data_IF_120826282709
#
_entry.id   IF_120826282709
#
_cell.length_a   1.000
_cell.length_b   1.000
_cell.length_c   1.000
_cell.angle_alpha   90.00
_cell.angle_beta   90.00
_cell.angle_gamma   90.00
#
_symmetry.space_group_name_H-M   'P 1'
#
loop_
_entity.id
_entity.type
_entity.pdbx_description
1 polymer ?
#
# COMPACT_ATOMS: atom_id res chain seq x y z
N UNK A 1 42.21 -19.10 -49.89
CA UNK A 1 41.08 -19.82 -48.53
C UNK A 1 40.61 -18.81 -47.86
N UNK A 2 41.47 -17.23 -47.63
CA UNK A 2 40.82 -16.57 -46.82
C UNK A 2 39.17 -16.09 -47.80
N UNK A 3 38.61 -16.09 -49.23
CA UNK A 3 37.74 -15.60 -49.51
C UNK A 3 36.24 -16.64 -49.16
N UNK A 4 36.70 -17.94 -48.79
CA UNK A 4 35.74 -18.80 -48.22
C UNK A 4 35.65 -18.33 -46.76
N UNK A 5 36.19 -18.50 -45.69
CA UNK A 5 35.78 -18.14 -44.54
C UNK A 5 35.38 -16.79 -44.49
N UNK A 6 35.08 -15.35 -45.35
CA UNK A 6 34.30 -14.31 -45.57
C UNK A 6 33.12 -14.53 -46.08
N UNK A 7 32.93 -15.40 -46.75
CA UNK A 7 31.48 -15.96 -46.87
C UNK A 7 30.34 -16.81 -46.31
N UNK A 8 31.56 -17.39 -44.60
CA UNK A 8 30.62 -18.57 -44.15
C UNK A 8 30.70 -16.96 -42.98
N UNK A 9 31.17 -16.55 -42.73
CA UNK A 9 31.09 -15.48 -41.84
C UNK A 9 29.72 -14.65 -41.85
N UNK A 10 29.80 -14.04 -43.06
CA UNK A 10 28.50 -13.12 -43.63
C UNK A 10 27.33 -13.38 -43.73
N UNK A 11 27.01 -15.35 -43.72
CA UNK A 11 25.70 -15.43 -44.01
C UNK A 11 25.26 -16.00 -42.13
N UNK A 12 26.37 -16.40 -41.54
CA UNK A 12 26.00 -16.73 -39.67
C UNK A 12 25.40 -15.94 -39.26
N UNK A 13 25.87 -14.20 -39.24
CA UNK A 13 25.68 -13.22 -38.60
C UNK A 13 23.96 -12.40 -38.86
N UNK A 14 23.01 -13.09 -39.39
CA UNK A 14 21.51 -12.75 -39.54
C UNK A 14 21.29 -13.84 -39.09
N UNK A 15 21.76 -14.84 -39.24
CA UNK A 15 21.30 -16.73 -38.38
C UNK A 15 21.22 -16.37 -36.27
N UNK A 16 21.98 -15.34 -36.25
CA UNK A 16 22.35 -15.83 -34.66
C UNK A 16 21.41 -14.25 -34.11
N UNK A 17 20.89 -13.30 -35.21
CA UNK A 17 20.04 -12.09 -34.68
C UNK A 17 18.50 -12.51 -34.74
N UNK A 18 17.88 -13.14 -35.41
CA UNK A 18 16.85 -14.32 -35.31
C UNK A 18 16.47 -15.04 -33.80
N UNK A 19 17.87 -15.44 -33.24
CA UNK A 19 17.55 -16.42 -31.82
C UNK A 19 16.94 -14.91 -30.73
N UNK A 20 17.44 -13.84 -30.76
CA UNK A 20 17.48 -13.18 -29.75
C UNK A 20 16.13 -12.89 -29.83
N UNK A 21 14.85 -12.85 -30.56
CA UNK A 21 13.30 -12.62 -30.53
C UNK A 21 12.62 -13.04 -29.54
N UNK A 22 13.48 -14.17 -28.25
CA UNK A 22 13.04 -15.01 -27.05
C UNK A 22 13.83 -14.58 -26.10
N UNK A 23 14.75 -13.67 -26.00
CA UNK A 23 14.95 -13.86 -24.79
C UNK A 23 14.30 -12.12 -24.03
N UNK A 24 13.37 -12.40 -23.25
CA UNK A 24 12.94 -12.36 -22.03
C UNK A 24 12.32 -12.69 -20.62
N UNK A 25 11.66 -12.18 -19.72
CA UNK A 25 10.79 -12.94 -19.30
C UNK A 25 10.19 -14.17 -19.49
N UNK A 26 10.81 -15.04 -19.12
CA UNK A 26 10.34 -16.51 -18.93
C UNK A 26 8.79 -16.76 -17.88
N UNK A 27 7.58 -17.35 -17.98
CA UNK A 27 6.97 -17.34 -17.52
C UNK A 27 5.49 -18.13 -17.97
N UNK A 28 5.82 -19.66 -18.02
CA UNK A 28 4.76 -20.49 -18.38
C UNK A 28 3.56 -20.72 -17.66
N UNK A 29 3.42 -20.67 -16.27
CA UNK A 29 2.05 -19.97 -15.33
C UNK A 29 1.23 -19.05 -15.66
N UNK A 30 0.13 -19.20 -14.66
CA UNK A 30 -0.02 -17.91 -14.52
C UNK A 30 0.01 -16.66 -13.01
N UNK A 31 0.77 -17.37 -12.40
CA UNK A 31 1.54 -16.36 -11.49
C UNK A 31 1.98 -15.36 -11.66
N UNK A 32 2.33 -14.58 -10.87
CA UNK A 32 2.44 -12.85 -11.76
C UNK A 32 4.52 -13.62 -10.68
N UNK A 33 5.27 -13.22 -11.92
CA UNK A 33 6.60 -12.49 -11.64
C UNK A 33 6.92 -11.36 -11.02
N UNK A 34 5.92 -10.46 -11.65
CA UNK A 34 6.32 -8.56 -10.66
C UNK A 34 5.30 -8.82 -9.77
N UNK A 35 5.83 -9.11 -8.38
CA UNK A 35 4.96 -8.79 -7.12
C UNK A 35 5.26 -7.68 -6.40
N UNK A 36 4.54 -6.67 -5.89
CA UNK A 36 4.33 -5.84 -5.18
C UNK A 36 5.97 -5.76 -3.95
N UNK A 37 6.24 -4.89 -4.01
CA UNK A 37 7.49 -4.73 -3.10
C UNK A 37 7.12 -3.70 -1.91
N UNK A 38 6.66 -4.19 -0.70
CA UNK A 38 6.70 -2.93 0.39
C UNK A 38 7.58 -2.67 0.95
N UNK A 39 7.65 -1.03 0.79
CA UNK A 39 9.39 -0.47 1.65
C UNK A 39 8.32 0.03 3.15
N UNK A 40 9.01 0.21 3.86
CA UNK A 40 8.80 0.91 5.48
C UNK A 40 10.01 1.81 5.32
N UNK A 41 9.47 2.85 5.71
CA UNK A 41 10.61 3.71 6.34
C UNK A 41 9.81 4.59 8.05
N UNK A 42 10.49 4.38 9.18
CA UNK A 42 9.73 4.95 10.63
C UNK A 42 10.80 5.67 11.30
N UNK A 43 10.04 7.53 11.16
CA UNK A 43 10.49 8.36 11.49
C UNK A 43 10.43 8.29 13.29
N UNK A 44 11.55 8.76 14.11
CA UNK A 44 11.28 8.87 15.36
C UNK A 44 11.84 10.28 15.91
N UNK A 45 10.78 10.87 16.74
CA UNK A 45 10.92 12.35 17.14
C UNK A 45 10.84 11.57 18.71
N UNK A 46 11.54 12.60 19.74
CA UNK A 46 11.09 12.41 20.85
C UNK A 46 10.77 13.71 21.68
N UNK A 47 9.94 13.64 22.72
CA UNK A 47 9.46 14.94 23.14
C UNK A 47 9.26 15.29 24.75
N UNK A 48 9.89 15.93 25.08
CA UNK A 48 9.58 15.91 26.96
C UNK A 48 7.97 15.94 27.22
N UNK A 49 8.32 15.05 28.25
CA UNK A 49 6.52 15.68 29.08
C UNK A 49 6.80 16.46 30.67
N UNK A 50 5.73 16.80 30.71
CA UNK A 50 5.47 17.36 32.28
C UNK A 50 4.43 16.63 32.64
N UNK A 51 4.17 16.16 33.39
CA UNK A 51 3.17 15.17 34.09
C UNK A 51 2.69 14.12 33.14
N UNK A 52 1.21 14.60 32.82
CA UNK A 52 0.41 13.81 31.81
C UNK A 52 0.31 14.27 30.29
N UNK A 53 1.02 15.46 30.07
CA UNK A 53 0.37 16.25 28.81
C UNK A 53 2.16 16.56 28.34
N UNK A 54 2.29 17.35 27.20
CA UNK A 54 3.60 17.55 26.17
C UNK A 54 4.06 18.75 27.48
N UNK A 55 5.67 18.99 27.30
CA UNK A 55 6.02 20.01 27.81
C UNK A 55 5.84 21.55 27.31
N UNK A 56 5.77 22.32 28.21
CA UNK A 56 5.64 23.61 27.36
C UNK A 56 6.49 23.81 26.39
N UNK A 57 6.01 24.27 25.15
CA UNK A 57 6.88 24.24 23.32
C UNK A 57 7.34 22.95 23.04
N UNK A 58 6.71 21.72 23.59
CA UNK A 58 7.00 20.43 22.50
C UNK A 58 5.70 20.72 21.63
N UNK A 59 4.81 20.97 21.70
CA UNK A 59 3.66 20.56 20.58
C UNK A 59 4.18 21.46 19.68
N UNK A 60 4.90 22.81 19.40
CA UNK A 60 5.53 23.64 18.72
C UNK A 60 6.39 22.57 17.87
N UNK A 61 7.36 22.08 18.50
CA UNK A 61 8.42 21.70 17.73
C UNK A 61 8.21 20.38 17.19
N UNK A 62 6.89 19.35 17.85
CA UNK A 62 6.61 18.20 17.11
C UNK A 62 5.65 18.81 15.52
N UNK A 63 5.17 19.71 15.89
CA UNK A 63 4.37 20.64 14.67
C UNK A 63 5.16 20.88 13.65
N UNK A 64 6.40 21.31 14.19
CA UNK A 64 7.65 21.90 12.90
C UNK A 64 8.31 20.43 12.38
N UNK A 65 8.24 19.36 12.96
CA UNK A 65 9.27 17.90 12.60
C UNK A 65 7.84 17.82 11.59
N UNK A 66 6.22 18.02 12.06
CA UNK A 66 5.46 16.57 11.21
C UNK A 66 5.53 17.93 9.90
N UNK A 67 5.79 19.10 10.23
CA UNK A 67 5.40 19.73 9.03
C UNK A 67 7.08 19.79 7.77
N UNK A 68 8.11 19.28 8.63
CA UNK A 68 8.86 19.70 7.61
C UNK A 68 9.10 17.87 6.86
N UNK A 69 8.58 17.07 7.94
CA UNK A 69 8.19 15.40 7.10
C UNK A 69 7.33 15.46 6.22
N UNK A 70 6.46 16.74 5.71
CA UNK A 70 5.01 16.86 5.01
C UNK A 70 4.46 15.86 5.62
N UNK A 71 3.97 15.50 6.46
CA UNK A 71 3.05 14.88 6.91
C UNK A 71 1.74 14.76 6.21
N UNK A 72 1.15 13.48 5.69
CA UNK A 72 -0.01 13.32 5.24
C UNK A 72 -0.62 12.19 4.67
N UNK A 73 -1.68 12.06 3.94
CA UNK A 73 -2.01 10.75 3.52
C UNK A 73 -1.51 9.14 3.55
N UNK A 74 -1.54 8.04 4.15
CA UNK A 74 -1.08 6.91 4.08
C UNK A 74 0.36 6.92 5.56
N UNK A 75 0.66 8.16 5.90
CA UNK A 75 1.62 8.21 7.00
C UNK A 75 0.61 7.60 8.10
N UNK A 76 1.16 6.65 9.09
CA UNK A 76 0.69 6.76 10.26
C UNK A 76 1.79 7.02 11.95
N UNK A 77 0.95 7.40 12.45
CA UNK A 77 1.36 8.23 13.89
C UNK A 77 1.18 6.94 14.40
N UNK A 78 2.18 6.94 15.31
CA UNK A 78 2.16 6.28 16.72
C UNK A 78 2.96 6.74 18.01
N UNK A 79 2.52 6.39 19.06
CA UNK A 79 3.10 6.66 20.27
C UNK A 79 3.64 5.92 20.81
N UNK A 80 4.98 5.87 21.16
CA UNK A 80 5.65 5.16 22.32
C UNK A 80 5.94 5.76 23.70
N UNK A 81 5.10 5.40 24.49
CA UNK A 81 5.09 5.48 25.81
C UNK A 81 5.68 4.91 26.77
N UNK A 82 6.86 4.90 27.34
CA UNK A 82 6.56 4.07 28.60
C UNK A 82 6.48 4.12 30.07
N UNK A 83 5.24 5.02 29.99
CA UNK A 83 4.75 5.22 31.06
C UNK A 83 2.73 5.34 30.15
N UNK A 84 2.11 4.69 29.33
CA UNK A 84 0.92 4.52 29.02
C UNK A 84 -0.43 4.63 29.73
N UNK A 85 0.18 5.57 31.16
CA UNK A 85 -0.96 5.77 32.20
C UNK A 85 -2.02 6.77 32.56
N UNK A 86 -2.39 7.30 31.26
CA UNK A 86 -2.97 8.40 31.02
C UNK A 86 -3.44 9.15 29.46
N UNK A 87 -4.43 9.87 29.10
CA UNK A 87 -4.62 10.06 27.76
C UNK A 87 -4.19 11.44 27.50
N UNK A 88 -3.82 12.42 28.42
CA UNK A 88 -3.18 13.90 27.97
C UNK A 88 -2.52 13.61 26.36
N UNK A 89 -1.10 13.21 26.60
CA UNK A 89 -0.34 13.31 25.78
C UNK A 89 -1.10 12.65 24.23
N UNK A 90 -1.70 11.55 24.50
CA UNK A 90 -2.44 11.37 23.26
C UNK A 90 -3.30 12.03 22.23
N UNK A 91 -4.04 12.83 23.91
CA UNK A 91 -4.66 14.31 23.16
C UNK A 91 -3.83 15.15 22.63
N UNK A 92 -2.94 15.96 23.28
CA UNK A 92 -1.92 16.92 22.61
C UNK A 92 -1.31 16.43 21.33
N UNK A 93 -0.54 14.75 21.30
CA UNK A 93 -0.39 14.64 19.90
C UNK A 93 -1.40 14.18 19.08
N UNK A 94 -3.23 14.00 19.13
CA UNK A 94 -4.17 14.04 18.50
C UNK A 94 -4.44 14.96 17.96
N UNK A 95 -4.09 16.01 18.69
CA UNK A 95 -4.27 17.74 18.17
C UNK A 95 -3.14 17.78 17.06
N UNK A 96 -2.29 17.88 17.18
CA UNK A 96 -1.43 18.14 16.20
C UNK A 96 -1.61 17.36 14.89
N UNK A 97 -1.76 16.14 14.90
CA UNK A 97 -2.07 14.96 13.62
C UNK A 97 -3.15 15.23 13.31
N UNK A 98 -4.22 15.69 13.81
CA UNK A 98 -5.94 16.32 13.50
C UNK A 98 -6.09 16.77 12.08
N UNK A 99 -4.57 17.81 12.20
CA UNK A 99 -4.63 19.67 11.29
C UNK A 99 -4.51 18.53 10.03
N UNK A 100 -4.01 17.20 9.72
CA UNK A 100 -3.60 16.49 8.43
C UNK A 100 -4.59 15.40 8.34
N UNK A 101 -5.49 15.73 9.10
CA UNK A 101 -6.48 14.53 8.98
C UNK A 101 -6.25 13.00 9.42
N UNK A 102 -5.49 12.79 10.37
CA UNK A 102 -4.47 11.72 10.49
C UNK A 102 -5.56 11.44 11.61
N UNK A 103 -5.60 10.04 12.44
CA UNK A 103 -5.44 9.17 13.84
C UNK A 103 -4.29 8.91 13.89
N UNK A 104 -4.67 8.95 15.07
CA UNK A 104 -3.05 7.78 15.96
C UNK A 104 -3.43 6.30 15.95
N UNK A 105 -2.09 5.44 15.72
CA UNK A 105 -2.26 4.74 16.01
C UNK A 105 -2.16 3.48 16.57
N UNK A 106 -2.88 2.38 17.19
CA UNK A 106 -2.98 1.66 18.74
C UNK A 106 -1.33 1.36 18.27
N UNK A 107 -0.60 0.77 17.79
CA UNK A 107 0.66 -0.10 17.64
C UNK A 107 1.79 0.71 17.33
N UNK A 108 2.82 0.88 18.66
CA UNK A 108 3.79 1.95 18.32
C UNK A 108 4.67 0.65 17.65
N UNK A 109 5.57 0.64 16.34
CA UNK A 109 6.72 -0.20 15.93
C UNK A 109 8.09 -0.34 16.82
N UNK A 110 8.45 -1.66 17.38
CA UNK A 110 9.50 -1.64 17.98
C UNK A 110 10.55 -0.05 17.69
N UNK A 111 11.07 0.17 18.05
CA UNK A 111 12.14 1.30 17.56
C UNK A 111 13.42 1.18 18.06
N UNK A 112 14.68 1.21 17.96
CA UNK A 112 15.59 0.66 17.88
C UNK A 112 16.68 1.06 19.04
N UNK A 113 16.10 1.99 20.03
CA UNK A 113 16.21 2.53 21.41
C UNK A 113 15.22 2.55 22.19
N UNK A 114 15.74 2.80 23.70
CA UNK A 114 14.44 2.59 24.88
C UNK A 114 14.69 4.31 25.04
N UNK A 115 13.19 4.56 24.75
CA UNK A 115 12.75 6.04 25.26
C UNK A 115 13.07 6.28 26.62
N UNK A 116 14.00 7.47 27.15
CA UNK A 116 14.49 7.98 27.86
C UNK A 116 13.44 8.68 28.85
N UNK A 117 13.05 8.17 30.40
CA UNK A 117 12.56 8.41 31.32
C UNK A 117 12.14 9.99 30.94
N UNK A 118 10.52 10.08 31.43
CA UNK A 118 10.28 11.98 31.31
C UNK A 118 10.21 12.44 29.88
N UNK A 119 10.29 11.34 28.86
CA UNK A 119 9.95 11.57 27.75
C UNK A 119 8.81 10.85 26.75
N UNK A 120 8.44 11.17 25.63
CA UNK A 120 7.67 9.75 24.80
C UNK A 120 8.22 10.39 23.52
N UNK A 121 7.98 8.97 22.33
CA UNK A 121 8.53 8.62 21.39
C UNK A 121 7.17 9.04 20.76
N UNK A 122 7.26 10.07 19.53
CA UNK A 122 6.51 9.91 18.12
C UNK A 122 6.88 9.52 16.91
N UNK A 123 6.11 8.28 16.61
CA UNK A 123 6.87 7.40 15.80
C UNK A 123 5.83 7.63 14.42
N UNK A 124 6.77 8.74 13.18
CA UNK A 124 5.75 8.06 11.90
C UNK A 124 6.29 7.00 11.08
N UNK A 125 5.08 6.19 10.76
CA UNK A 125 5.58 5.34 10.08
C UNK A 125 4.88 5.27 8.24
N UNK A 126 6.14 5.62 7.39
CA UNK A 126 5.92 5.62 5.90
C UNK A 126 5.71 4.34 4.97
N UNK A 127 4.94 4.00 4.08
CA UNK A 127 4.83 2.46 3.93
C UNK A 127 4.72 3.05 2.16
N UNK A 128 5.41 2.39 1.52
CA UNK A 128 5.23 2.43 -0.17
C UNK A 128 5.24 1.48 -0.75
N UNK A 129 4.42 0.71 -1.76
CA UNK A 129 4.39 -0.09 -2.48
C UNK A 129 4.63 0.22 -3.51
N UNK A 130 5.84 -0.59 -4.31
CA UNK A 130 6.36 -0.56 -5.72
C UNK A 130 6.31 -1.57 -6.61
N UNK A 131 6.19 -2.11 -7.74
CA UNK A 131 6.75 -3.39 -8.02
C UNK A 131 7.60 -3.06 -9.35
N UNK A 132 8.86 -3.57 -8.95
CA UNK A 132 10.19 -3.62 -9.97
C UNK A 132 10.16 -4.03 -10.62
N UNK A 133 10.90 -3.40 -12.10
CA UNK A 133 11.24 -3.87 -13.12
C UNK A 133 9.59 -3.39 -14.22
N UNK A 134 8.62 -2.77 -13.88
CA UNK A 134 7.68 -2.40 -14.67
C UNK A 134 7.74 -0.92 -14.85
N UNK A 135 6.86 -1.01 -16.29
CA UNK A 135 6.21 -2.07 -16.98
C UNK A 135 7.43 -2.76 -17.78
N UNK A 136 7.18 -3.80 -18.27
CA UNK A 136 8.16 -5.11 -18.78
C UNK A 136 7.45 -5.55 -20.14
N UNK A 137 8.43 -4.69 -21.09
CA UNK A 137 7.90 -5.17 -22.32
C UNK A 137 8.98 -6.37 -23.20
N UNK A 138 9.89 -6.50 -22.09
CA UNK A 138 11.14 -7.37 -23.06
C UNK A 138 10.49 -8.73 -23.76
N UNK A 139 9.22 -9.54 -23.74
CA UNK A 139 9.04 -10.08 -25.26
C UNK A 139 7.69 -9.18 -25.36
N UNK A 140 8.36 -8.51 -27.08
CA UNK A 140 7.42 -8.34 -27.94
C UNK A 140 7.21 -9.29 -28.78
N UNK A 141 7.42 -10.12 -28.79
CA UNK A 141 7.41 -10.88 -29.98
C UNK A 141 6.25 -12.39 -30.06
N UNK A 142 5.85 -11.98 -31.33
CA UNK A 142 4.89 -13.15 -31.95
C UNK A 142 5.41 -13.93 -32.87
N UNK A 143 5.22 -15.18 -32.83
CA UNK A 143 4.99 -16.20 -32.68
C UNK A 143 5.47 -16.79 -31.16
N UNK A 144 4.08 -17.31 -30.46
CA UNK A 144 4.88 -17.68 -28.36
C UNK A 144 4.61 -19.17 -29.01
N UNK A 145 5.52 -20.30 -29.01
CA UNK A 145 5.66 -21.40 -29.27
C UNK A 145 5.61 -22.00 -27.73
N UNK A 146 6.32 -21.45 -26.39
CA UNK A 146 6.80 -22.29 -25.46
C UNK A 146 5.16 -21.63 -24.23
N UNK A 147 4.04 -21.31 -24.64
CA UNK A 147 2.92 -20.78 -24.32
C UNK A 147 3.54 -19.76 -22.94
N UNK A 148 4.02 -19.11 -23.05
CA UNK A 148 4.60 -18.03 -21.83
C UNK A 148 3.68 -17.26 -21.46
N UNK A 149 3.22 -16.92 -20.50
CA UNK A 149 2.16 -14.98 -20.51
C UNK A 149 3.22 -14.00 -20.98
N UNK A 150 1.92 -13.22 -21.27
CA UNK A 150 3.02 -11.57 -21.33
C UNK A 150 4.26 -11.49 -20.79
N UNK A 151 4.99 -10.77 -21.15
CA UNK A 151 6.40 -10.13 -20.16
C UNK A 151 5.84 -9.11 -18.77
N UNK A 152 4.71 -8.56 -19.36
CA UNK A 152 3.71 -7.51 -18.79
C UNK A 152 2.81 -8.06 -17.50
N UNK A 153 2.85 -9.20 -17.76
CA UNK A 153 2.09 -10.17 -16.93
C UNK A 153 2.72 -9.77 -15.63
N UNK A 154 1.70 -9.21 -14.51
CA UNK A 154 2.09 -9.02 -13.24
C UNK A 154 2.19 -7.47 -12.87
N UNK A 155 3.19 -6.70 -13.69
CA UNK A 155 2.92 -5.55 -14.36
C UNK A 155 1.61 -4.50 -14.14
N UNK A 156 0.98 -5.41 -15.03
CA UNK A 156 -0.18 -4.50 -15.59
C UNK A 156 -1.59 -4.90 -14.20
N UNK A 157 -1.33 -5.26 -13.46
CA UNK A 157 -2.33 -5.89 -12.15
C UNK A 157 -1.82 -4.87 -11.28
N UNK A 158 -0.42 -5.56 -10.86
CA UNK A 158 0.23 -5.34 -9.54
C UNK A 158 0.42 -4.16 -9.24
N UNK A 159 0.58 -3.48 -9.98
CA UNK A 159 1.35 -1.90 -10.46
C UNK A 159 0.01 -1.22 -10.02
N UNK A 160 -1.39 -1.07 -10.77
CA UNK A 160 -2.52 -1.23 -9.91
C UNK A 160 -3.08 -0.92 -8.59
N UNK A 161 -2.72 -2.54 -8.33
CA UNK A 161 -2.98 -2.74 -6.95
C UNK A 161 -2.17 -2.05 -5.95
N UNK A 162 -0.67 -1.73 -6.36
CA UNK A 162 0.20 -1.45 -5.24
C UNK A 162 -0.61 0.14 -5.20
N UNK A 163 -0.68 0.79 -5.82
CA UNK A 163 -1.18 2.34 -6.12
C UNK A 163 -2.45 2.45 -5.71
N UNK A 164 -3.04 1.47 -5.72
CA UNK A 164 -4.88 1.83 -5.40
C UNK A 164 -4.75 0.99 -3.74
N UNK A 165 -3.70 0.41 -2.82
CA UNK A 165 -3.92 0.04 -1.84
C UNK A 165 -3.69 1.14 -0.90
N UNK A 166 -4.89 1.58 0.10
CA UNK A 166 -4.57 2.76 0.65
C UNK A 166 -3.26 2.69 2.26
N UNK A 167 -3.41 1.55 2.32
CA UNK A 167 -2.21 0.99 3.29
C UNK A 167 -1.32 -0.27 3.07
N UNK A 168 0.24 -0.12 2.31
CA UNK A 168 1.35 -0.81 1.43
C UNK A 168 1.06 -2.11 2.74
N UNK A 169 1.27 -2.05 3.92
CA UNK A 169 1.60 -3.53 4.80
C UNK A 169 0.65 -4.51 4.59
N UNK A 170 -0.69 -4.01 4.35
CA UNK A 170 -1.80 -5.03 4.27
C UNK A 170 -1.61 -6.40 2.91
N UNK A 171 -0.57 -5.43 1.89
CA UNK A 171 -0.17 -6.75 0.81
C UNK A 171 0.48 -7.65 1.44
N UNK A 172 1.52 -7.62 2.18
CA UNK A 172 1.95 -8.45 3.54
C UNK A 172 1.35 -9.09 4.36
N UNK A 173 1.29 -8.51 5.02
CA UNK A 173 0.46 -8.90 6.26
C UNK A 173 -0.95 -8.97 6.35
N UNK A 174 -1.95 -8.53 5.68
CA UNK A 174 -3.18 -8.23 5.62
C UNK A 174 -3.44 -7.87 6.87
N UNK A 175 -4.69 -7.16 6.95
CA UNK A 175 -5.70 -7.08 8.49
C UNK A 175 -6.32 -7.83 9.21
N UNK A 176 -5.56 -8.09 10.33
CA UNK A 176 -6.64 -8.93 11.50
C UNK A 176 -7.74 -8.35 11.30
N UNK A 177 -8.58 -8.65 10.87
CA UNK A 177 -10.15 -8.20 11.64
C UNK A 177 -10.44 -8.10 12.78
N UNK A 178 -11.04 -7.48 13.17
CA UNK A 178 -11.74 -6.94 14.24
C UNK A 178 -11.80 -8.47 14.93
N UNK A 179 -11.37 -8.88 16.30
CA UNK A 179 -11.54 -9.85 17.05
C UNK A 179 -12.84 -9.91 17.47
N UNK A 180 -13.84 -9.00 17.44
CA UNK A 180 -15.22 -8.53 17.86
C UNK A 180 -15.60 -8.26 16.93
N UNK A 181 -16.78 -9.11 15.97
CA UNK A 181 -17.93 -9.32 15.43
C UNK A 181 -18.48 -7.99 16.41
N UNK A 182 -19.20 -7.16 15.85
CA UNK A 182 -19.72 -5.71 16.22
C UNK A 182 -21.54 -6.52 15.32
N UNK A 183 -22.03 -6.76 16.59
CA UNK A 183 -23.45 -6.99 16.56
C UNK A 183 -24.56 -6.37 15.67
N UNK A 184 -23.99 -4.91 15.83
CA UNK A 184 -24.61 -4.26 15.70
C UNK A 184 -24.55 -3.41 14.16
N UNK A 185 -23.52 -3.57 13.59
CA UNK A 185 -22.84 -3.26 12.82
C UNK A 185 -23.86 -4.80 11.33
N UNK A 186 -23.37 -6.05 12.18
CA UNK A 186 -23.91 -7.46 11.63
C UNK A 186 -25.49 -7.29 11.36
N UNK A 187 -25.98 -6.52 12.22
CA UNK A 187 -27.98 -6.47 12.21
C UNK A 187 -28.42 -5.12 11.33
N UNK A 188 -27.04 -3.95 11.05
CA UNK A 188 -27.37 -2.85 10.71
C UNK A 188 -27.55 -3.24 8.91
N UNK A 189 -26.63 -4.41 8.37
CA UNK A 189 -26.96 -4.77 7.04
C UNK A 189 -27.62 -6.02 6.95
N UNK A 190 -28.28 -6.34 7.76
CA UNK A 190 -29.61 -7.08 7.49
C UNK A 190 -30.96 -6.58 7.34
N UNK A 191 -30.67 -4.82 8.25
CA UNK A 191 -31.78 -4.26 8.24
C UNK A 191 -31.99 -3.21 7.02
N UNK A 192 -31.04 -2.91 7.04
CA UNK A 192 -30.59 -2.52 5.39
C UNK A 192 -31.17 -3.16 4.02
N UNK A 193 -30.83 -4.37 3.91
CA UNK A 193 -31.58 -4.94 3.33
C UNK A 193 -32.99 -5.60 2.82
N UNK A 194 -33.62 -5.59 4.12
CA UNK A 194 -34.92 -5.81 4.48
C UNK A 194 -35.53 -4.14 3.99
N UNK A 195 -34.92 -3.11 4.73
CA UNK A 195 -35.60 -1.77 4.24
C UNK A 195 -35.44 -1.35 2.66
N UNK A 196 -34.26 -1.99 2.24
CA UNK A 196 -34.12 -1.65 0.97
C UNK A 196 -35.66 -1.27 -0.38
N UNK A 197 -35.95 -0.63 -0.43
CA UNK A 197 -37.10 -0.70 -1.75
C UNK A 197 -36.88 -1.73 -2.71
N UNK A 198 -37.76 -2.39 -3.09
CA UNK A 198 -37.03 -3.22 -4.37
C UNK A 198 -36.72 -2.08 -5.65
N UNK A 199 -35.45 -2.97 -5.68
CA UNK A 199 -35.14 -1.69 -6.98
C UNK A 199 -36.13 -2.31 -8.27
N UNK A 200 -36.43 -1.64 -8.84
CA UNK A 200 -38.08 -2.06 -9.21
C UNK A 200 -37.58 -1.82 -11.03
N UNK A 201 -36.76 -3.40 -11.30
CA UNK A 201 -36.82 -3.91 -12.53
C UNK A 201 -38.64 -4.12 -12.80
N UNK A 202 -39.56 -3.40 -12.12
CA UNK A 202 -41.06 -3.66 -12.15
C UNK A 202 -41.65 -2.75 -12.61
N UNK A 203 -41.76 -2.55 -14.08
CA UNK A 203 -42.33 -2.05 -15.26
C UNK A 203 -43.77 -1.42 -14.41
N UNK A 204 -43.80 -0.37 -14.64
CA UNK A 204 -44.69 0.54 -14.33
C UNK A 204 -46.00 0.33 -15.16
N UNK A 205 -46.45 -0.66 -14.96
CA UNK A 205 -48.19 -0.77 -15.29
C UNK A 205 -48.76 -0.37 -14.93
N UNK A 206 -49.10 1.15 -15.53
CA UNK A 206 -49.94 2.04 -15.83
C UNK A 206 -51.49 1.62 -16.42
N UNK A 207 -52.85 0.78 -15.80
CA UNK A 207 -53.52 0.97 -16.19
C UNK A 207 -54.72 0.71 -15.21
N UNK A 208 -55.39 2.49 -15.77
CA UNK A 208 -56.31 3.23 -14.60
C UNK A 208 -57.50 2.39 -14.59
N UNK A 209 -58.37 2.72 -13.82
CA UNK A 209 -60.11 2.19 -14.19
C UNK A 209 -60.75 2.29 -12.65
N UNK A 210 -61.73 3.77 -12.72
CA UNK A 210 -62.96 3.87 -11.33
C UNK A 210 -63.69 2.96 -11.76
N UNK A 211 -63.94 2.79 -10.58
CA UNK A 211 -65.15 2.83 -9.89
C UNK A 211 -65.37 2.06 -8.47
#
# INVERSE_FOLDING_TARGET
>A
MLKRSILIATTLAPALALGACSTGTKNRGLESVHQPVVSRTDFVFDVNTSGNNLAPGEAQRLAGWMQSLRLGYGDRVAIDDPNPYGNGIRDDVQSQIGRYGLLLSDEAPITGAPVQPGMVRVVVSRMKAVVPGCPDFSRVSQPEFESNTSSNQGCGINSNLAAMTANPGDLVRGQPGSGVTDPAQSTKAIEVYRKAPASAGASAGTSGGKN
#
